data_IF_139440569186
#
_entry.id   IF_139440569186
#
_cell.length_a   1.000
_cell.length_b   1.000
_cell.length_c   1.000
_cell.angle_alpha   90.00
_cell.angle_beta   90.00
_cell.angle_gamma   90.00
#
_symmetry.space_group_name_H-M   'P 1'
#
loop_
_entity.id
_entity.type
_entity.pdbx_description
1 polymer ?
#
# COMPACT_ATOMS: atom_id res chain seq x y z
N UNK A 1 5.82 -12.28 5.75
CA UNK A 1 6.23 -12.39 4.67
C UNK A 1 8.23 -12.34 5.12
N UNK A 2 9.06 -12.80 4.17
CA UNK A 2 10.53 -13.00 4.39
C UNK A 2 10.88 -11.41 4.09
N UNK A 3 11.62 -10.91 5.05
CA UNK A 3 12.03 -9.50 5.23
C UNK A 3 13.04 -9.55 3.93
N UNK A 4 13.61 -10.37 2.97
CA UNK A 4 14.77 -10.39 2.20
C UNK A 4 14.69 -9.59 1.17
N UNK A 5 15.62 -8.78 1.20
CA UNK A 5 16.30 -8.04 0.29
C UNK A 5 16.31 -8.55 -1.44
N UNK A 6 15.86 -7.64 -2.37
CA UNK A 6 15.87 -8.37 -3.70
C UNK A 6 15.70 -7.38 -4.90
N UNK A 7 15.28 -7.99 -5.69
CA UNK A 7 14.71 -7.67 -7.32
C UNK A 7 13.24 -7.38 -7.33
N UNK A 8 12.55 -6.93 -7.87
CA UNK A 8 11.01 -7.26 -8.58
C UNK A 8 10.84 -8.00 -9.99
N UNK A 9 9.90 -8.51 -10.19
CA UNK A 9 9.64 -9.31 -11.51
C UNK A 9 10.65 -8.18 -12.94
N UNK A 10 10.22 -6.62 -12.79
CA UNK A 10 11.05 -6.33 -13.61
C UNK A 10 12.68 -5.84 -13.71
N UNK A 11 13.44 -5.91 -12.51
CA UNK A 11 14.39 -6.05 -11.83
C UNK A 11 14.84 -4.89 -11.11
N UNK A 12 13.65 -3.94 -10.81
CA UNK A 12 13.53 -3.03 -9.89
C UNK A 12 14.15 -3.62 -8.37
N UNK A 13 15.00 -2.56 -7.41
CA UNK A 13 16.05 -3.14 -6.70
C UNK A 13 14.78 -2.61 -5.27
N UNK A 14 14.30 -3.63 -4.32
CA UNK A 14 13.62 -3.13 -3.11
C UNK A 14 14.38 -3.79 -1.82
N UNK A 15 13.96 -2.93 -0.82
CA UNK A 15 14.60 -3.77 0.94
C UNK A 15 13.29 -2.84 1.58
N UNK A 16 12.77 -4.32 2.21
CA UNK A 16 11.54 -4.03 2.71
C UNK A 16 11.85 -4.14 4.75
N UNK A 17 13.15 -4.49 4.52
CA UNK A 17 13.83 -4.21 6.30
C UNK A 17 14.31 -2.61 6.72
N UNK A 18 14.42 -2.09 5.21
CA UNK A 18 14.84 -0.75 5.13
C UNK A 18 13.81 0.04 4.51
N UNK A 19 12.16 0.28 4.25
CA UNK A 19 11.47 0.45 3.63
C UNK A 19 11.91 1.25 1.71
N UNK A 20 12.30 0.56 1.05
CA UNK A 20 13.02 0.98 0.13
C UNK A 20 12.40 0.74 -1.29
N UNK A 21 11.59 1.18 -2.27
CA UNK A 21 10.99 0.65 -3.22
C UNK A 21 11.93 1.05 -4.39
N UNK A 22 12.56 1.34 -5.11
CA UNK A 22 13.49 2.17 -5.92
C UNK A 22 12.36 2.52 -7.58
N UNK A 23 11.86 1.24 -7.63
CA UNK A 23 10.81 1.38 -8.90
C UNK A 23 9.61 2.02 -9.02
N UNK A 24 9.57 2.54 -7.92
CA UNK A 24 8.21 3.45 -7.89
C UNK A 24 8.75 5.47 -7.45
N UNK A 25 9.49 5.94 -6.67
CA UNK A 25 10.01 4.90 -5.79
C UNK A 25 9.19 5.49 -4.63
N UNK A 26 8.98 4.16 -3.61
CA UNK A 26 8.96 4.51 -1.99
C UNK A 26 10.04 3.96 -1.20
N UNK A 27 9.73 4.99 -0.04
CA UNK A 27 10.39 5.29 1.08
C UNK A 27 9.73 4.98 2.15
N UNK A 28 10.48 4.73 3.78
CA UNK A 28 9.59 4.51 4.94
C UNK A 28 8.79 5.17 5.06
N UNK A 29 8.73 6.39 4.98
CA UNK A 29 7.81 7.96 5.06
C UNK A 29 6.51 7.06 4.41
N UNK A 30 6.09 6.91 3.18
CA UNK A 30 5.07 5.90 2.65
C UNK A 30 4.64 5.59 3.22
N UNK A 31 4.48 4.63 3.92
CA UNK A 31 4.19 3.52 4.36
C UNK A 31 3.55 3.88 6.06
N UNK A 32 2.46 3.21 6.69
CA UNK A 32 1.64 3.47 7.84
C UNK A 32 2.43 3.46 8.85
N UNK A 33 2.97 4.63 9.50
CA UNK A 33 3.85 4.49 10.46
C UNK A 33 3.75 3.64 11.64
N UNK A 34 4.41 3.63 13.27
CA UNK A 34 3.99 2.32 14.14
C UNK A 34 3.18 4.00 14.98
N UNK A 35 2.60 5.11 14.88
CA UNK A 35 2.01 5.87 15.08
C UNK A 35 0.02 5.58 14.92
N UNK A 36 0.34 5.42 13.62
CA UNK A 36 -0.61 4.51 13.02
C UNK A 36 -1.48 3.74 12.93
N UNK A 37 -0.30 2.39 13.04
CA UNK A 37 -1.03 1.04 14.03
C UNK A 37 -0.84 0.81 15.23
N UNK A 38 -1.98 -0.10 16.05
CA UNK A 38 -1.96 0.56 17.56
C UNK A 38 -1.67 -0.65 17.97
N UNK A 39 -0.82 -1.25 16.99
CA UNK A 39 -0.22 -2.84 17.66
C UNK A 39 1.38 -3.18 17.91
N UNK A 40 1.57 -4.21 19.20
CA UNK A 40 2.74 -3.93 19.20
C UNK A 40 3.59 -4.69 18.38
N UNK A 41 3.23 -5.87 17.39
CA UNK A 41 3.60 -6.50 16.28
C UNK A 41 3.81 -4.95 15.11
N UNK A 42 3.08 -4.50 14.89
CA UNK A 42 2.69 -3.68 13.68
C UNK A 42 1.71 -4.44 12.62
N UNK A 43 1.17 -5.48 12.70
CA UNK A 43 0.85 -6.53 12.42
C UNK A 43 -1.23 -6.34 12.88
N UNK A 44 -1.89 -6.76 11.76
CA UNK A 44 -3.14 -7.61 12.31
C UNK A 44 -3.48 -8.14 13.54
N UNK A 45 -3.82 -7.91 14.75
CA UNK A 45 -3.70 -8.63 15.45
C UNK A 45 -5.20 -9.01 15.73
N UNK A 46 -6.51 -8.48 16.02
CA UNK A 46 -7.77 -8.25 15.80
C UNK A 46 -8.63 -7.46 14.74
N UNK A 47 -9.43 -8.72 14.25
CA UNK A 47 -10.02 -8.11 13.18
C UNK A 47 -11.74 -7.35 13.33
N UNK A 48 -11.69 -6.87 14.42
CA UNK A 48 -13.03 -6.33 14.65
C UNK A 48 -12.40 -4.95 15.13
N UNK A 49 -11.39 -4.68 15.35
CA UNK A 49 -10.43 -2.96 15.55
C UNK A 49 -10.37 -2.31 13.81
N UNK A 50 -11.11 -1.74 13.29
CA UNK A 50 -10.84 -1.36 11.83
C UNK A 50 -9.60 -0.47 12.07
N UNK A 51 -9.11 0.28 13.01
CA UNK A 51 -7.77 1.10 12.57
C UNK A 51 -7.00 0.01 12.55
N UNK A 52 -6.79 -1.01 13.11
CA UNK A 52 -5.78 -2.44 12.76
C UNK A 52 -5.61 -2.49 11.04
N UNK A 53 -6.81 -3.07 10.77
CA UNK A 53 -7.09 -3.70 9.68
C UNK A 53 -7.24 -2.80 8.86
N UNK A 54 -7.40 -1.27 8.92
CA UNK A 54 -6.18 -0.72 7.62
C UNK A 54 -5.33 0.04 8.20
N UNK A 55 -5.06 0.09 9.20
CA UNK A 55 -3.32 0.74 9.46
C UNK A 55 -2.40 -0.16 9.44
N UNK A 56 -2.29 -1.29 9.97
CA UNK A 56 -1.55 -2.23 10.56
C UNK A 56 -1.30 -3.69 9.39
N UNK A 57 0.02 -3.77 9.15
CA UNK A 57 0.56 -4.68 8.13
C UNK A 57 -0.09 -5.64 8.02
N UNK A 58 -0.88 -6.46 6.91
CA UNK A 58 -1.41 -7.89 7.02
C UNK A 58 0.37 -8.98 6.48
N UNK A 59 0.06 -9.71 7.47
CA UNK A 59 1.00 -10.79 7.87
C UNK A 59 2.48 -10.40 7.26
N UNK A 60 2.74 -9.05 7.83
CA UNK A 60 4.11 -8.72 7.57
C UNK A 60 4.02 -7.78 6.17
N UNK A 61 3.05 -7.83 5.62
CA UNK A 61 3.74 -6.59 4.27
C UNK A 61 3.16 -5.42 4.98
N UNK A 62 4.49 -4.50 4.62
CA UNK A 62 4.41 -3.33 4.68
C UNK A 62 3.40 -2.41 4.28
N UNK A 63 2.45 -1.84 4.59
CA UNK A 63 1.44 -1.40 4.36
C UNK A 63 1.48 0.72 4.42
N UNK A 64 0.74 0.59 3.06
CA UNK A 64 1.18 2.20 2.32
C UNK A 64 0.54 3.46 2.83
N UNK A 65 0.93 4.57 3.11
CA UNK A 65 0.46 5.31 4.24
C UNK A 65 -0.47 5.96 2.49
N UNK A 66 -1.80 5.45 2.25
CA UNK A 66 -2.59 5.94 1.66
C UNK A 66 -3.55 7.16 1.94
N UNK A 67 -3.17 7.87 3.15
CA UNK A 67 -3.86 9.44 3.31
C UNK A 67 -2.48 10.54 2.97
N UNK A 68 -1.64 9.85 2.15
CA UNK A 68 -0.61 10.87 1.10
C UNK A 68 -1.01 11.22 -0.66
N UNK A 69 -1.12 12.30 -0.92
CA UNK A 69 -1.18 12.35 -1.97
C UNK A 69 -0.39 11.97 -2.56
N UNK A 70 1.13 11.56 -2.32
CA UNK A 70 2.35 10.95 -3.05
C UNK A 70 1.92 9.82 -3.43
N UNK A 71 1.58 9.06 -2.37
CA UNK A 71 1.00 7.91 -2.96
C UNK A 71 -0.11 7.29 -3.54
N UNK A 72 -1.53 8.45 -3.34
CA UNK A 72 -2.38 8.01 -4.13
C UNK A 72 -1.98 8.33 -5.61
N UNK A 73 -1.41 9.75 -6.00
CA UNK A 73 -0.88 9.86 -7.15
C UNK A 73 0.14 8.46 -7.89
N UNK A 74 0.82 8.38 -7.34
CA UNK A 74 1.76 6.89 -7.73
C UNK A 74 0.91 5.36 -8.43
N UNK A 75 -0.43 5.27 -7.66
CA UNK A 75 -1.27 4.13 -7.88
C UNK A 75 -2.21 4.63 -8.59
N UNK A 76 -2.84 5.81 -8.63
CA UNK A 76 -3.50 6.26 -10.07
C UNK A 76 -2.92 6.40 -10.74
N UNK A 77 -1.52 6.95 -11.73
CA UNK A 77 -0.90 6.63 -12.49
C UNK A 77 -0.43 5.94 -12.96
N UNK A 78 -0.27 4.40 -12.20
CA UNK A 78 -0.51 2.93 -12.42
C UNK A 78 -1.70 2.40 -13.41
N UNK A 79 -2.81 3.00 -12.12
CA UNK A 79 -3.98 2.60 -12.83
C UNK A 79 -4.49 3.08 -14.27
N UNK A 80 -4.06 4.86 -14.35
CA UNK A 80 -4.30 5.15 -15.35
C UNK A 80 -3.81 4.59 -17.04
N UNK A 81 -2.24 4.14 -16.67
CA UNK A 81 -1.62 3.64 -17.78
C UNK A 81 -2.38 2.72 -17.91
N UNK A 82 -2.68 1.34 -16.87
CA UNK A 82 -3.37 0.29 -17.62
C UNK A 82 -4.50 0.54 -18.63
N UNK A 83 -4.95 1.43 -18.04
CA UNK A 83 -6.42 1.79 -18.78
C UNK A 83 -6.17 2.05 -20.11
N UNK A 84 -5.30 3.08 -20.34
CA UNK A 84 -4.33 3.74 -21.81
C UNK A 84 -3.67 2.10 -22.78
N UNK A 85 -3.65 1.27 -21.99
CA UNK A 85 -3.27 0.08 -22.53
C UNK A 85 -4.71 -0.68 -22.96
N UNK A 86 -5.42 -0.57 -22.71
CA UNK A 86 -7.01 -1.17 -23.05
C UNK A 86 -7.64 -1.91 -21.88
N UNK A 87 -6.84 -1.90 -20.45
CA UNK A 87 -7.18 -2.58 -19.30
C UNK A 87 -9.36 -2.54 -19.25
N UNK A 88 -10.39 -3.41 -18.94
CA UNK A 88 -11.56 -2.88 -18.75
C UNK A 88 -11.82 -2.51 -17.27
N UNK A 89 -11.21 -2.81 -16.32
CA UNK A 89 -11.21 -2.75 -15.08
C UNK A 89 -10.12 -3.32 -14.04
N UNK A 90 -10.25 -3.27 -12.83
CA UNK A 90 -9.62 -3.73 -11.94
C UNK A 90 -10.47 -4.65 -10.64
N UNK A 91 -9.90 -5.86 -10.50
CA UNK A 91 -9.54 -6.45 -8.99
C UNK A 91 -9.00 -6.05 -7.96
N UNK A 92 -9.45 -5.16 -7.19
CA UNK A 92 -8.60 -4.22 -6.29
C UNK A 92 -8.40 -5.70 -5.08
N UNK A 93 -6.96 -5.98 -4.86
CA UNK A 93 -6.29 -6.71 -3.46
C UNK A 93 -6.42 -6.25 -2.60
N UNK A 94 -6.59 -7.37 -1.30
CA UNK A 94 -6.53 -6.54 0.06
C UNK A 94 -7.56 -5.31 0.54
N UNK A 95 -8.73 -4.84 -0.33
CA UNK A 95 -9.51 -3.82 0.10
C UNK A 95 -10.01 -3.79 1.07
N UNK A 96 -10.38 -4.56 1.83
CA UNK A 96 -10.65 -4.56 3.31
C UNK A 96 -9.90 -4.17 4.04
N UNK A 97 -8.81 -3.83 3.56
CA UNK A 97 -7.60 -3.66 4.57
C UNK A 97 -7.24 -2.01 3.92
N UNK A 98 -7.74 -1.13 3.38
CA UNK A 98 -8.23 -0.09 2.83
C UNK A 98 -8.81 1.05 3.79
N UNK A 99 -8.91 1.96 3.76
CA UNK A 99 -10.02 3.18 4.22
C UNK A 99 -11.05 3.50 3.03
N UNK A 100 -12.37 3.21 3.04
CA UNK A 100 -13.13 3.31 2.29
C UNK A 100 -13.28 4.48 1.34
N UNK A 101 -12.78 5.73 1.62
CA UNK A 101 -12.61 7.06 1.46
C UNK A 101 -11.77 7.26 0.00
N UNK A 102 -10.42 6.14 0.18
CA UNK A 102 -9.54 6.13 -0.84
C UNK A 102 -10.16 5.49 -2.21
N UNK A 103 -10.82 4.51 -2.14
CA UNK A 103 -11.44 4.03 -2.95
C UNK A 103 -12.60 4.64 -3.90
N UNK A 104 -13.23 5.76 -3.37
CA UNK A 104 -13.79 6.63 -4.22
C UNK A 104 -13.36 7.12 -5.41
N UNK A 105 -13.67 6.67 -7.09
CA UNK A 105 -13.26 7.79 -7.85
C UNK A 105 -13.26 8.96 -7.36
N UNK A 106 -12.34 9.89 -8.06
CA UNK A 106 -11.97 11.67 -7.99
C UNK A 106 -13.04 12.44 -8.60
N UNK A 107 -14.01 11.41 -9.40
CA UNK A 107 -15.78 12.14 -10.36
C UNK A 107 -16.63 11.72 -9.55
N UNK A 108 -16.11 12.15 -8.04
CA UNK A 108 -17.46 11.72 -7.16
C UNK A 108 -18.01 13.26 -6.56
N UNK A 109 -16.97 14.81 -6.42
CA UNK A 109 -17.62 15.94 -6.03
C UNK A 109 -17.54 16.80 -7.47
#
# INVERSE_FOLDING_TARGET
ARSELGQGTAGSYFDPSVPKYDGVPYEAHHFNSRGKCPTGSGDVEDYNNKEQVRNCRLSGLLDLDLGQDYVRTKIAEYFNRLLEMGVAGFRIDAAKHMWLEILKPSSAD
#
